data_IF_069130771524
#
_entry.id   IF_069130771524
#
_cell.length_a   1.000
_cell.length_b   1.000
_cell.length_c   1.000
_cell.angle_alpha   90.00
_cell.angle_beta   90.00
_cell.angle_gamma   90.00
#
_symmetry.space_group_name_H-M   'P 1'
#
loop_
_entity.id
_entity.type
_entity.pdbx_description
1 polymer ?
#
# COMPACT_ATOMS: atom_id res chain seq x y z
N UNK A 1 -17.62 -20.67 15.07
CA UNK A 1 -17.26 -21.23 13.64
C UNK A 1 -16.38 -22.24 14.40
N UNK A 2 -15.90 -23.33 13.97
CA UNK A 2 -14.68 -23.87 14.23
C UNK A 2 -13.58 -23.92 13.49
N UNK A 3 -12.30 -23.49 13.78
CA UNK A 3 -11.81 -23.07 12.62
C UNK A 3 -10.89 -24.70 12.05
N UNK A 4 -11.11 -24.55 10.98
CA UNK A 4 -10.97 -25.78 9.99
C UNK A 4 -9.76 -25.95 9.97
N UNK A 5 -8.75 -26.46 10.63
CA UNK A 5 -7.23 -27.00 10.05
C UNK A 5 -7.27 -27.90 8.70
N UNK A 6 -6.92 -27.00 7.35
CA UNK A 6 -6.84 -27.85 6.27
C UNK A 6 -5.67 -28.26 5.81
N UNK A 7 -4.33 -28.18 6.49
CA UNK A 7 -3.68 -28.59 5.90
C UNK A 7 -2.41 -28.27 6.89
N UNK A 8 -0.93 -29.22 7.06
CA UNK A 8 -0.15 -29.22 8.59
C UNK A 8 1.11 -27.95 7.92
N UNK A 9 1.80 -27.89 8.77
CA UNK A 9 2.68 -26.93 8.74
C UNK A 9 3.72 -26.80 8.27
N UNK A 10 4.44 -28.61 8.07
CA UNK A 10 5.67 -28.55 6.85
C UNK A 10 4.71 -28.76 5.47
N UNK A 11 3.75 -28.91 5.22
CA UNK A 11 2.71 -28.85 4.29
C UNK A 11 2.77 -26.56 3.33
N UNK A 12 2.05 -26.24 4.44
CA UNK A 12 2.27 -24.70 4.41
C UNK A 12 3.62 -23.86 4.22
N UNK A 13 4.66 -24.39 4.81
CA UNK A 13 5.96 -24.08 4.95
C UNK A 13 6.43 -24.54 3.56
N UNK A 14 6.42 -25.54 2.70
CA UNK A 14 7.12 -26.21 1.72
C UNK A 14 6.35 -25.22 0.49
N UNK A 15 4.75 -25.02 0.99
CA UNK A 15 4.23 -24.56 -0.03
C UNK A 15 4.70 -22.93 -0.91
N UNK A 16 4.41 -22.17 0.29
CA UNK A 16 5.12 -20.78 0.43
C UNK A 16 6.57 -20.74 -0.08
N UNK A 17 7.63 -21.80 0.16
CA UNK A 17 8.88 -21.85 0.04
C UNK A 17 9.21 -21.87 -1.66
N UNK A 18 8.10 -22.66 -1.66
CA UNK A 18 7.83 -22.96 -3.34
C UNK A 18 7.49 -21.64 -4.10
N UNK A 19 6.23 -21.49 -3.79
CA UNK A 19 5.60 -19.94 -4.30
C UNK A 19 6.44 -18.96 -4.89
N UNK A 20 7.39 -19.01 -3.68
CA UNK A 20 7.72 -17.91 -3.69
C UNK A 20 9.78 -17.97 -4.37
N UNK A 21 10.32 -19.30 -4.89
CA UNK A 21 11.18 -19.77 -5.46
C UNK A 21 12.52 -19.75 -3.95
N UNK A 22 12.06 -19.58 -2.58
CA UNK A 22 13.27 -19.73 -1.49
C UNK A 22 14.01 -20.94 -1.19
N UNK A 23 14.76 -20.79 -1.19
CA UNK A 23 15.51 -22.35 -0.65
C UNK A 23 15.88 -21.97 0.92
N UNK A 24 16.25 -23.71 1.33
CA UNK A 24 16.50 -23.57 2.73
C UNK A 24 17.52 -22.66 3.56
N UNK A 25 18.30 -22.28 2.50
CA UNK A 25 19.43 -21.64 2.47
C UNK A 25 19.18 -20.09 2.73
N UNK A 26 18.32 -19.58 1.76
CA UNK A 26 18.16 -18.45 2.31
C UNK A 26 17.03 -18.00 3.34
N UNK A 27 15.98 -19.11 3.54
CA UNK A 27 14.66 -19.16 4.63
C UNK A 27 15.71 -18.79 5.58
N UNK A 28 17.00 -19.91 5.83
CA UNK A 28 18.14 -19.49 7.26
C UNK A 28 18.09 -18.33 7.54
N UNK A 29 19.00 -17.96 6.15
CA UNK A 29 19.69 -16.48 5.84
C UNK A 29 18.61 -15.05 6.87
N UNK A 30 16.86 -15.43 6.29
CA UNK A 30 16.35 -14.29 6.58
C UNK A 30 15.61 -14.52 7.49
N UNK A 31 15.65 -15.49 8.44
CA UNK A 31 15.14 -15.62 9.70
C UNK A 31 16.02 -15.67 11.06
N UNK A 32 17.45 -16.03 10.36
CA UNK A 32 18.37 -16.98 11.45
C UNK A 32 18.43 -17.77 12.24
N UNK A 33 17.45 -18.68 11.84
CA UNK A 33 16.99 -20.10 11.78
C UNK A 33 18.01 -21.08 11.41
N UNK A 34 18.54 -21.82 12.03
CA UNK A 34 19.36 -22.67 11.21
C UNK A 34 18.84 -23.99 10.27
N UNK A 35 19.25 -23.81 9.02
CA UNK A 35 19.09 -24.61 8.30
C UNK A 35 18.80 -25.96 8.11
N UNK A 36 19.40 -26.79 9.57
CA UNK A 36 18.82 -28.11 10.27
C UNK A 36 17.85 -27.95 10.63
N UNK A 37 17.37 -27.12 11.27
CA UNK A 37 15.92 -27.22 11.68
C UNK A 37 14.59 -26.78 11.18
N UNK A 38 15.17 -25.87 9.98
CA UNK A 38 14.14 -25.71 8.70
C UNK A 38 14.04 -27.02 7.92
N UNK A 39 14.88 -27.68 7.65
CA UNK A 39 14.88 -28.93 6.90
C UNK A 39 14.34 -29.91 7.98
N UNK A 40 14.43 -30.29 8.93
CA UNK A 40 13.95 -31.17 10.25
C UNK A 40 12.47 -31.37 10.00
N UNK A 41 12.13 -29.59 10.19
CA UNK A 41 10.88 -29.36 10.11
C UNK A 41 9.85 -29.98 8.52
N UNK A 42 10.29 -29.26 7.57
CA UNK A 42 9.96 -29.91 6.48
C UNK A 42 9.75 -31.44 5.96
N UNK A 43 10.60 -32.00 6.99
CA UNK A 43 10.62 -33.52 6.81
C UNK A 43 9.72 -33.72 7.98
N UNK A 44 8.85 -33.25 8.44
CA UNK A 44 8.40 -33.41 10.27
C UNK A 44 8.74 -34.40 11.37
N UNK A 45 10.14 -34.16 11.19
CA UNK A 45 11.13 -35.14 12.49
C UNK A 45 10.60 -34.35 14.07
N UNK A 46 10.57 -32.97 14.18
CA UNK A 46 9.99 -32.55 14.87
C UNK A 46 8.79 -31.19 14.91
N UNK A 47 8.44 -30.64 16.11
CA UNK A 47 7.20 -29.55 15.73
C UNK A 47 8.03 -28.10 15.74
N UNK A 48 7.58 -27.14 15.25
CA UNK A 48 8.29 -25.92 15.21
C UNK A 48 7.64 -24.76 16.58
N UNK A 49 8.24 -24.46 17.36
CA UNK A 49 7.89 -23.53 18.63
C UNK A 49 7.04 -22.51 17.70
N UNK A 50 6.31 -21.81 18.74
CA UNK A 50 5.74 -20.62 18.47
C UNK A 50 6.55 -19.41 18.08
N UNK A 51 7.45 -19.18 18.74
CA UNK A 51 8.81 -18.71 18.89
C UNK A 51 9.29 -18.17 17.08
N UNK A 52 9.52 -19.79 16.68
CA UNK A 52 9.83 -19.67 15.54
C UNK A 52 8.58 -19.31 14.16
N UNK A 53 7.56 -19.84 14.16
CA UNK A 53 6.28 -19.96 13.51
C UNK A 53 6.35 -17.93 13.22
N UNK A 54 6.49 -17.74 14.61
CA UNK A 54 6.40 -15.89 14.43
C UNK A 54 7.58 -15.45 13.95
N UNK A 55 8.59 -15.85 13.70
CA UNK A 55 9.80 -15.19 12.95
C UNK A 55 9.45 -15.72 11.31
N UNK A 56 8.98 -16.89 11.13
CA UNK A 56 9.14 -17.28 9.90
C UNK A 56 8.00 -16.50 9.01
N UNK A 57 6.98 -16.34 9.98
CA UNK A 57 5.35 -16.13 9.75
C UNK A 57 6.15 -14.12 9.31
N UNK A 58 7.04 -13.47 9.88
CA UNK A 58 6.82 -11.82 9.67
C UNK A 58 8.31 -12.12 8.69
N UNK A 59 9.17 -12.92 9.29
CA UNK A 59 10.61 -13.35 7.19
C UNK A 59 9.28 -12.93 6.13
N UNK A 60 8.44 -13.99 6.40
CA UNK A 60 7.66 -14.35 5.03
C UNK A 60 6.79 -13.21 4.70
N UNK A 61 6.04 -12.02 5.75
CA UNK A 61 4.49 -11.57 5.95
C UNK A 61 3.87 -12.09 5.35
N UNK A 62 3.54 -13.89 6.13
CA UNK A 62 2.64 -14.79 6.08
C UNK A 62 1.64 -14.69 7.23
N UNK A 63 0.54 -14.98 7.47
CA UNK A 63 -0.13 -15.28 8.75
C UNK A 63 0.42 -16.25 9.39
N UNK A 64 0.70 -16.37 10.73
CA UNK A 64 1.10 -17.29 11.23
C UNK A 64 -0.15 -18.69 11.32
N UNK A 65 -1.33 -18.32 11.25
CA UNK A 65 -2.11 -19.04 11.26
C UNK A 65 -2.12 -20.11 10.41
N UNK A 66 -2.50 -19.35 8.95
CA UNK A 66 -2.13 -19.77 7.71
C UNK A 66 -1.12 -20.98 8.32
N UNK A 67 0.48 -20.29 8.18
CA UNK A 67 1.23 -21.07 8.16
C UNK A 67 1.20 -22.29 9.08
N UNK A 68 0.46 -22.65 10.05
CA UNK A 68 0.02 -23.41 11.28
C UNK A 68 -1.01 -24.25 10.30
N UNK A 69 -1.90 -24.25 9.08
CA UNK A 69 -2.69 -24.93 8.21
C UNK A 69 -4.12 -24.55 8.73
N UNK A 70 -4.62 -23.24 9.29
CA UNK A 70 -5.58 -23.06 9.54
C UNK A 70 -6.10 -22.35 8.37
N UNK A 71 -7.80 -22.09 7.88
CA UNK A 71 -8.17 -21.44 7.08
C UNK A 71 -8.71 -20.28 7.04
N UNK A 72 -7.23 -19.48 6.87
CA UNK A 72 -7.31 -17.98 7.10
C UNK A 72 -6.34 -17.48 5.45
N UNK A 73 -6.23 -16.21 5.69
CA UNK A 73 -5.68 -15.97 4.16
C UNK A 73 -4.44 -15.80 4.26
N UNK A 74 -3.55 -16.56 3.34
CA UNK A 74 -1.93 -16.56 3.39
C UNK A 74 -1.28 -15.35 3.96
N UNK A 75 -1.45 -13.87 3.80
CA UNK A 75 -0.92 -12.77 3.80
C UNK A 75 -1.57 -12.25 5.10
N UNK A 76 -0.53 -11.68 6.25
CA UNK A 76 -0.91 -10.68 7.37
C UNK A 76 -2.28 -10.03 6.55
N UNK A 77 -3.74 -9.70 7.39
CA UNK A 77 -4.47 -8.77 6.57
C UNK A 77 -4.50 -7.51 7.22
N UNK A 78 -2.85 -7.16 7.41
CA UNK A 78 -2.41 -5.55 7.59
C UNK A 78 -1.09 -5.60 6.72
N UNK A 79 -1.61 -5.90 5.70
CA UNK A 79 -1.20 -4.62 4.04
C UNK A 79 -1.70 -5.72 2.96
N UNK A 80 -2.93 -5.22 3.09
CA UNK A 80 -3.51 -5.30 1.33
C UNK A 80 -2.35 -4.24 0.96
N UNK A 81 -1.09 -4.53 0.51
CA UNK A 81 -0.98 -3.92 -0.95
C UNK A 81 -2.35 -4.53 -1.70
N UNK A 82 -2.94 -3.57 -2.10
CA UNK A 82 -4.40 -3.74 -3.36
C UNK A 82 -2.99 -3.08 -4.30
N UNK A 83 -2.97 -4.41 -5.31
CA UNK A 83 -2.49 -4.02 -6.14
C UNK A 83 -3.12 -3.26 -7.31
N UNK A 84 -3.18 -1.96 -7.06
CA UNK A 84 -3.69 -0.40 -7.48
C UNK A 84 -2.85 -1.12 -8.88
N UNK A 85 -2.69 -1.31 -10.05
CA UNK A 85 -1.82 -0.45 -11.18
C UNK A 85 -1.21 0.53 -10.76
N UNK A 86 -0.31 1.06 -10.21
CA UNK A 86 0.53 1.89 -9.26
C UNK A 86 1.17 1.98 -10.65
N UNK A 87 0.77 3.52 -10.86
CA UNK A 87 1.91 4.67 -12.37
C UNK A 87 3.32 4.25 -11.95
N UNK A 88 4.01 4.48 -12.54
CA UNK A 88 5.22 4.33 -12.58
C UNK A 88 5.82 5.47 -11.52
N UNK A 89 5.09 6.70 -11.63
CA UNK A 89 5.65 7.91 -10.43
C UNK A 89 5.01 7.40 -9.53
N UNK A 90 4.06 6.48 -9.18
CA UNK A 90 3.16 6.10 -7.85
C UNK A 90 4.43 5.58 -6.81
N UNK A 91 4.52 4.54 -7.76
CA UNK A 91 5.58 3.18 -7.65
C UNK A 91 7.57 4.25 -7.23
N UNK A 92 7.77 5.41 -7.94
CA UNK A 92 9.07 5.76 -7.51
C UNK A 92 8.25 6.52 -6.47
N UNK A 93 7.26 7.41 -6.07
CA UNK A 93 7.01 7.74 -4.96
C UNK A 93 7.92 6.81 -3.81
N UNK A 94 7.05 5.85 -3.45
CA UNK A 94 6.84 4.98 -2.59
C UNK A 94 8.12 4.20 -2.08
N UNK A 95 9.08 4.19 -3.49
CA UNK A 95 10.68 3.61 -3.49
C UNK A 95 11.26 4.77 -2.77
N UNK A 96 11.21 5.95 -3.36
CA UNK A 96 11.62 7.42 -2.50
C UNK A 96 11.19 7.24 -1.13
N UNK A 97 10.54 7.20 -0.39
CA UNK A 97 9.52 7.29 0.64
C UNK A 97 10.49 5.85 1.96
N UNK A 98 10.24 4.76 0.96
CA UNK A 98 11.21 3.47 1.49
C UNK A 98 12.26 3.60 1.92
N UNK A 99 13.26 4.86 0.88
CA UNK A 99 14.73 4.74 1.07
C UNK A 99 14.74 5.57 1.90
N UNK A 100 14.09 6.29 2.43
CA UNK A 100 14.60 8.07 3.74
C UNK A 100 14.82 7.66 5.05
N UNK A 101 15.52 8.01 5.93
CA UNK A 101 15.22 7.69 7.23
C UNK A 101 13.93 8.33 7.97
N UNK A 102 13.68 8.30 9.19
CA UNK A 102 12.52 8.99 9.95
C UNK A 102 11.66 10.65 9.54
N UNK A 103 13.33 11.45 9.59
CA UNK A 103 13.04 12.70 9.30
C UNK A 103 13.32 13.01 7.69
N UNK A 104 13.50 12.23 6.64
CA UNK A 104 13.26 12.63 5.50
C UNK A 104 11.62 11.93 4.96
N UNK A 105 11.05 10.67 5.86
CA UNK A 105 10.00 10.66 6.12
C UNK A 105 8.57 11.53 6.11
N UNK A 106 8.67 11.83 7.76
CA UNK A 106 8.19 13.19 8.21
C UNK A 106 7.97 14.09 7.06
N UNK A 107 8.92 14.74 6.60
CA UNK A 107 8.98 16.41 5.49
C UNK A 107 8.50 15.49 4.07
N UNK A 108 8.66 14.43 3.73
CA UNK A 108 7.38 13.75 2.86
C UNK A 108 6.04 14.27 2.66
N UNK A 109 6.02 13.74 4.27
CA UNK A 109 4.40 13.56 4.39
C UNK A 109 3.91 15.35 4.66
N UNK A 110 4.68 15.60 5.95
CA UNK A 110 4.34 17.58 5.76
C UNK A 110 4.06 18.05 4.08
N UNK A 111 5.49 17.93 3.50
CA UNK A 111 4.98 18.37 2.27
C UNK A 111 3.70 17.43 1.41
N UNK A 112 3.31 16.82 1.01
CA UNK A 112 2.79 15.57 0.22
C UNK A 112 1.08 16.59 0.99
N UNK A 113 1.28 16.62 2.05
CA UNK A 113 -0.50 17.00 3.10
C UNK A 113 -0.81 18.67 2.32
N UNK A 114 0.97 19.35 2.83
CA UNK A 114 0.49 21.00 2.10
C UNK A 114 0.08 21.06 0.64
N UNK A 115 0.90 20.28 -0.48
CA UNK A 115 0.46 20.23 -1.84
C UNK A 115 -1.02 19.71 -2.28
N UNK A 116 -1.56 18.69 -1.20
CA UNK A 116 -3.09 18.58 -1.11
C UNK A 116 -4.11 19.63 -1.12
N UNK A 117 -3.30 20.65 0.13
CA UNK A 117 -4.02 21.74 0.59
C UNK A 117 -4.05 23.02 -0.30
N UNK A 118 -2.33 23.30 -1.26
CA UNK A 118 -2.56 24.20 -2.08
C UNK A 118 -3.09 24.29 -3.68
N UNK A 119 -3.09 22.90 -3.63
CA UNK A 119 -3.26 22.44 -5.37
C UNK A 119 -4.87 21.10 -4.45
N UNK A 120 -5.84 21.28 -4.19
CA UNK A 120 -6.74 20.26 -4.38
C UNK A 120 -7.17 19.52 -5.30
N UNK A 121 -7.81 18.25 -5.48
CA UNK A 121 -8.45 18.08 -6.47
C UNK A 121 -10.12 18.91 -6.46
N UNK A 122 -10.33 19.25 -7.23
CA UNK A 122 -11.89 19.98 -7.18
C UNK A 122 -12.21 19.56 -8.40
N UNK A 123 -13.51 19.38 -8.40
CA UNK A 123 -14.88 19.24 -9.47
C UNK A 123 -15.06 20.07 -9.91
N UNK A 124 -15.73 19.72 -10.85
CA UNK A 124 -16.92 20.99 -11.94
C UNK A 124 -17.56 21.50 -11.70
N UNK A 125 -18.51 20.85 -10.50
CA UNK A 125 -19.65 21.37 -9.40
C UNK A 125 -19.11 22.55 -8.77
N UNK A 126 -18.42 22.09 -8.09
CA UNK A 126 -17.50 22.75 -6.79
C UNK A 126 -16.72 23.72 -7.35
N UNK A 127 -16.34 24.09 -8.76
CA UNK A 127 -15.70 25.32 -9.45
C UNK A 127 -17.31 26.01 -10.00
N UNK A 128 -18.16 25.51 -10.52
CA UNK A 128 -19.28 26.25 -11.08
C UNK A 128 -19.91 27.05 -9.94
N UNK A 129 -19.73 26.34 -8.49
CA UNK A 129 -20.73 27.11 -7.49
C UNK A 129 -19.75 28.24 -7.36
N UNK A 130 -18.69 28.59 -7.15
CA UNK A 130 -17.76 29.24 -6.50
C UNK A 130 -17.71 30.50 -7.67
N UNK A 131 -18.10 29.95 -8.92
CA UNK A 131 -18.40 30.85 -9.64
C UNK A 131 -19.60 31.69 -9.41
N UNK A 132 -20.99 31.12 -9.28
CA UNK A 132 -22.00 31.16 -8.74
C UNK A 132 -22.60 32.36 -8.06
N UNK A 133 -21.59 31.89 -7.03
CA UNK A 133 -21.47 32.80 -5.46
C UNK A 133 -20.42 34.47 -6.31
N UNK A 134 -19.80 34.02 -6.92
CA UNK A 134 -18.92 35.63 -7.58
C UNK A 134 -19.09 35.81 -8.96
N UNK A 135 -20.56 35.69 -9.26
CA UNK A 135 -20.78 35.44 -10.89
C UNK A 135 -20.62 36.87 -11.97
N UNK A 136 -20.51 38.35 -10.89
CA UNK A 136 -19.94 39.03 -11.50
C UNK A 136 -18.22 39.42 -12.61
N UNK A 137 -17.72 38.99 -11.55
CA UNK A 137 -16.04 38.47 -11.92
C UNK A 137 -15.73 37.58 -12.73
N UNK A 138 -16.28 36.53 -12.48
CA UNK A 138 -15.92 35.33 -13.76
C UNK A 138 -16.79 35.40 -15.08
N UNK A 139 -17.85 35.76 -15.07
CA UNK A 139 -18.05 36.12 -16.36
C UNK A 139 -17.38 37.38 -17.20
N UNK A 140 -17.13 38.00 -16.31
CA UNK A 140 -16.39 39.88 -17.08
C UNK A 140 -14.63 39.36 -17.33
N UNK A 141 -13.97 37.89 -17.07
CA UNK A 141 -12.56 37.74 -16.88
C UNK A 141 -12.86 36.82 -18.06
N UNK A 142 -13.91 35.76 -18.68
CA UNK A 142 -13.83 34.59 -18.80
C UNK A 142 -13.89 34.57 -20.83
N UNK A 143 -14.52 35.96 -20.58
CA UNK A 143 -15.78 36.13 -22.39
C UNK A 143 -15.92 35.28 -23.00
N UNK A 144 -16.47 34.02 -22.31
CA UNK A 144 -17.22 33.21 -22.49
C UNK A 144 -18.03 32.38 -21.58
N UNK A 145 -18.89 31.34 -22.20
CA UNK A 145 -19.97 31.05 -21.04
C UNK A 145 -19.10 29.79 -20.23
N UNK A 146 -19.50 29.99 -18.97
CA UNK A 146 -18.62 28.95 -17.76
C UNK A 146 -19.05 27.54 -18.51
N UNK A 147 -20.16 27.59 -18.39
CA UNK A 147 -21.11 25.86 -18.77
C UNK A 147 -19.71 25.59 -20.13
N UNK A 148 -19.57 26.33 -21.25
CA UNK A 148 -18.87 26.15 -22.09
C UNK A 148 -17.49 25.74 -22.36
N UNK A 149 -16.69 26.10 -20.91
CA UNK A 149 -15.60 26.07 -20.85
C UNK A 149 -14.96 24.32 -20.72
N UNK A 150 -13.95 24.21 -20.50
CA UNK A 150 -13.57 22.84 -20.61
C UNK A 150 -12.86 22.86 -19.03
N UNK A 151 -12.83 21.76 -18.24
CA UNK A 151 -12.12 21.61 -16.69
C UNK A 151 -10.56 22.41 -16.53
N UNK A 152 -10.28 22.46 -17.45
CA UNK A 152 -9.24 22.87 -17.52
C UNK A 152 -8.76 24.30 -17.20
N UNK A 153 -9.78 24.98 -18.16
CA UNK A 153 -10.24 26.09 -18.45
C UNK A 153 -10.72 26.91 -17.31
N UNK A 154 -11.70 26.15 -16.59
CA UNK A 154 -12.37 26.57 -15.37
C UNK A 154 -11.55 26.19 -14.02
N UNK A 155 -10.76 25.49 -13.77
CA UNK A 155 -9.84 25.07 -12.89
C UNK A 155 -8.72 26.44 -13.05
N UNK A 156 -8.05 26.53 -14.44
CA UNK A 156 -7.35 27.72 -14.31
C UNK A 156 -7.95 29.13 -13.83
N UNK A 157 -9.31 29.60 -14.49
CA UNK A 157 -9.85 30.85 -13.94
C UNK A 157 -10.13 30.40 -12.36
N UNK A 158 -10.70 29.65 -11.98
CA UNK A 158 -10.74 29.52 -10.56
C UNK A 158 -9.32 29.66 -9.56
N UNK A 159 -8.51 29.12 -9.79
CA UNK A 159 -7.33 29.74 -9.54
C UNK A 159 -6.76 31.30 -9.57
N UNK A 160 -7.10 31.39 -10.47
CA UNK A 160 -6.97 32.94 -10.65
C UNK A 160 -7.43 33.52 -9.50
N UNK A 161 -9.03 33.45 -9.59
CA UNK A 161 -10.00 34.39 -9.09
C UNK A 161 -9.61 33.86 -7.49
N UNK A 162 -9.05 33.42 -6.65
CA UNK A 162 -8.89 32.39 -5.47
C UNK A 162 -7.74 32.91 -5.12
N UNK A 163 -6.76 33.32 -5.76
CA UNK A 163 -5.62 34.04 -5.16
C UNK A 163 -5.54 35.43 -5.29
N UNK A 164 -6.32 36.35 -5.54
CA UNK A 164 -6.73 37.73 -5.94
C UNK A 164 -7.45 37.82 -4.02
#
# INVERSE_FOLDING_TARGET
MKDIKKEDFPSRLKKIMNDRKISQAELSKITKITASSISDWLNGKYEAKQDKIDIIATALNISPAWLLGYDVPMLNGNKKIISYDLTQSEQQLLKNYNSTNEKGKKRIMSTSEEMVELYPIINRDEILNFFSDNDMQAAALSGKNLNDMSDEELHSLYRLLKDE
#
